data_IF_015987425101
#
_entry.id   IF_015987425101
#
_cell.length_a   1.000
_cell.length_b   1.000
_cell.length_c   1.000
_cell.angle_alpha   90.00
_cell.angle_beta   90.00
_cell.angle_gamma   90.00
#
_symmetry.space_group_name_H-M   'P 1'
#
loop_
_entity.id
_entity.type
_entity.pdbx_description
1 polymer ?
#
# COMPACT_ATOMS: atom_id res chain seq x y z
N UNK A 1 -34.14 6.33 30.69
CA UNK A 1 -33.09 5.09 30.69
C UNK A 1 -32.47 4.71 32.20
N UNK A 2 -31.49 5.72 32.30
CA UNK A 2 -30.87 6.03 33.47
C UNK A 2 -32.20 5.83 34.99
N UNK A 3 -32.88 7.14 34.22
CA UNK A 3 -34.00 7.50 35.91
C UNK A 3 -35.29 6.25 35.84
N UNK A 4 -35.34 5.76 34.62
CA UNK A 4 -36.09 4.62 34.24
C UNK A 4 -35.81 3.27 35.38
N UNK A 5 -34.78 3.46 35.05
CA UNK A 5 -33.85 1.96 35.77
C UNK A 5 -33.98 1.81 37.58
N UNK A 6 -33.39 3.29 37.49
CA UNK A 6 -33.50 3.27 39.05
C UNK A 6 -34.66 3.42 40.13
N UNK A 7 -35.77 4.26 38.70
CA UNK A 7 -37.03 4.07 39.17
C UNK A 7 -37.70 2.31 39.57
N UNK A 8 -37.31 1.31 38.44
CA UNK A 8 -37.83 0.39 38.30
C UNK A 8 -37.15 -0.87 39.36
N UNK A 9 -36.17 -0.38 39.64
CA UNK A 9 -35.21 -0.98 41.09
C UNK A 9 -35.67 -0.57 42.43
N UNK A 10 -36.24 0.78 42.84
CA UNK A 10 -36.47 1.33 43.89
C UNK A 10 -38.01 1.01 43.72
N UNK A 11 -39.07 0.94 42.99
CA UNK A 11 -40.46 0.13 43.13
C UNK A 11 -40.26 -0.88 43.65
N UNK A 12 -39.41 -1.99 43.38
CA UNK A 12 -39.17 -3.39 43.21
C UNK A 12 -39.09 -3.50 45.02
N UNK A 13 -38.30 -2.69 45.01
CA UNK A 13 -37.70 -2.61 47.12
C UNK A 13 -38.66 -1.87 47.57
N UNK A 14 -39.50 -1.24 47.21
CA UNK A 14 -40.68 -0.30 47.71
C UNK A 14 -41.66 -1.12 47.89
N UNK A 15 -42.61 -2.07 46.98
CA UNK A 15 -43.33 -3.34 46.91
C UNK A 15 -43.46 -4.16 47.91
N UNK A 16 -41.39 -4.62 48.05
CA UNK A 16 -41.31 -5.84 49.26
C UNK A 16 -41.73 -4.89 50.29
N UNK A 17 -40.98 -3.45 50.37
CA UNK A 17 -41.09 -2.83 51.70
C UNK A 17 -42.61 -2.52 52.48
N UNK A 18 -43.63 -2.53 51.44
CA UNK A 18 -45.00 -2.06 52.03
C UNK A 18 -45.59 -3.73 52.01
N UNK A 19 -45.13 -4.73 51.18
CA UNK A 19 -45.93 -6.32 51.70
C UNK A 19 -45.20 -6.46 52.68
N UNK A 20 -43.89 -6.49 53.13
CA UNK A 20 -43.18 -6.40 54.85
C UNK A 20 -44.14 -5.42 55.85
N UNK A 21 -44.20 -4.15 55.92
CA UNK A 21 -45.14 -3.86 56.52
C UNK A 21 -46.69 -4.18 56.78
N UNK A 22 -47.32 -4.49 55.19
CA UNK A 22 -48.85 -5.11 55.97
C UNK A 22 -48.71 -6.55 56.52
N UNK A 23 -47.46 -7.15 56.89
CA UNK A 23 -47.28 -8.63 57.42
C UNK A 23 -46.62 -8.45 58.73
N UNK A 24 -46.38 -7.41 59.22
CA UNK A 24 -45.93 -6.97 60.49
C UNK A 24 -44.34 -7.54 60.36
N UNK A 25 -43.74 -7.06 59.29
CA UNK A 25 -42.26 -7.13 58.85
C UNK A 25 -41.66 -5.42 58.60
N UNK A 26 -40.52 -5.91 59.03
CA UNK A 26 -39.76 -4.64 58.04
C UNK A 26 -38.23 -4.63 57.31
N UNK A 27 -37.55 -4.05 56.58
CA UNK A 27 -36.57 -4.36 56.01
C UNK A 27 -35.98 -3.81 56.24
N UNK A 28 -34.76 -4.37 57.08
CA UNK A 28 -33.53 -3.94 57.34
C UNK A 28 -32.35 -3.72 56.55
N UNK A 29 -31.45 -2.83 56.78
CA UNK A 29 -29.93 -3.14 56.42
C UNK A 29 -28.85 -3.29 57.02
N UNK A 30 -28.23 -4.92 57.00
CA UNK A 30 -27.10 -5.20 57.89
C UNK A 30 -25.78 -5.62 57.32
N UNK A 31 -24.83 -5.50 58.15
CA UNK A 31 -23.60 -5.82 57.31
C UNK A 31 -23.41 -6.42 56.91
N UNK A 32 -24.32 -8.11 56.94
CA UNK A 32 -23.72 -9.41 56.26
C UNK A 32 -25.52 -9.15 55.07
N UNK A 33 -25.81 -8.17 54.40
CA UNK A 33 -27.13 -8.09 53.55
C UNK A 33 -28.31 -7.60 54.19
N UNK A 34 -29.33 -7.21 53.37
CA UNK A 34 -30.84 -6.72 53.63
C UNK A 34 -31.53 -8.29 53.99
N UNK A 35 -31.85 -7.79 55.34
CA UNK A 35 -32.90 -8.99 55.78
C UNK A 35 -34.17 -8.27 56.57
N UNK A 36 -35.08 -9.09 56.57
CA UNK A 36 -36.94 -8.85 57.15
C UNK A 36 -36.58 -9.52 58.53
N UNK A 37 -37.22 -8.28 59.64
CA UNK A 37 -36.86 -8.21 60.86
C UNK A 37 -38.52 -8.31 61.71
N UNK A 38 -39.29 -8.91 62.34
CA UNK A 38 -40.73 -8.82 63.01
C UNK A 38 -40.75 -7.16 63.61
N UNK A 39 -41.63 -6.90 62.91
CA UNK A 39 -42.45 -5.37 63.40
C UNK A 39 -43.51 -5.39 63.70
N UNK A 40 -43.94 -4.43 65.68
CA UNK A 40 -45.15 -4.47 66.22
C UNK A 40 -44.82 -4.04 67.07
N UNK A 41 -46.28 -3.11 67.03
CA UNK A 41 -46.05 -1.63 68.20
C UNK A 41 -45.46 -0.29 67.72
N UNK A 42 -44.91 -0.31 66.52
CA UNK A 42 -43.62 0.70 65.88
C UNK A 42 -42.10 0.43 66.55
N UNK A 43 -42.14 -0.81 66.85
CA UNK A 43 -40.76 -0.91 67.19
C UNK A 43 -39.88 -2.06 66.24
N UNK A 44 -38.97 -2.51 66.34
CA UNK A 44 -38.58 -4.05 65.86
C UNK A 44 -38.63 -4.93 67.02
N UNK A 45 -39.31 -6.35 66.65
CA UNK A 45 -39.16 -6.54 67.80
C UNK A 45 -37.89 -7.52 68.16
N UNK A 46 -37.32 -7.66 69.44
CA UNK A 46 -35.83 -8.25 69.93
C UNK A 46 -36.07 -9.63 69.46
N UNK A 47 -34.77 -10.53 69.61
CA UNK A 47 -34.73 -12.00 69.28
C UNK A 47 -35.40 -12.46 70.54
N UNK A 48 -35.14 -12.10 71.60
CA UNK A 48 -35.46 -12.27 73.47
C UNK A 48 -37.25 -11.81 73.20
N UNK A 49 -38.08 -10.84 72.67
CA UNK A 49 -39.46 -10.63 72.84
C UNK A 49 -40.29 -11.47 71.73
N UNK A 50 -39.66 -11.57 70.38
CA UNK A 50 -39.84 -12.82 69.77
C UNK A 50 -39.94 -14.56 69.98
N UNK A 51 -38.95 -14.66 71.01
CA UNK A 51 -39.82 -15.98 71.98
C UNK A 51 -40.59 -15.67 73.43
N UNK A 52 -40.88 -14.76 73.53
CA UNK A 52 -42.08 -14.79 74.18
C UNK A 52 -43.44 -15.08 73.45
N UNK A 53 -43.75 -14.62 72.35
CA UNK A 53 -44.55 -14.82 71.90
C UNK A 53 -45.43 -16.16 70.98
N UNK A 54 -46.49 -16.83 71.52
CA UNK A 54 -47.21 -18.06 71.17
C UNK A 54 -46.49 -18.94 70.47
N UNK A 55 -46.35 -20.28 70.11
CA UNK A 55 -45.68 -20.91 69.12
C UNK A 55 -46.59 -20.64 67.91
N UNK A 56 -47.42 -20.77 67.77
CA UNK A 56 -48.85 -20.29 66.75
C UNK A 56 -47.96 -18.93 65.87
N UNK A 57 -48.20 -17.92 66.69
CA UNK A 57 -47.56 -16.73 66.03
C UNK A 57 -45.93 -16.44 65.88
N UNK A 58 -45.06 -17.33 66.21
CA UNK A 58 -43.64 -17.29 65.60
C UNK A 58 -43.56 -18.75 64.55
N UNK A 59 -44.14 -19.28 64.60
CA UNK A 59 -44.65 -20.29 62.77
C UNK A 59 -44.82 -19.20 61.92
N UNK A 60 -46.16 -18.62 62.41
CA UNK A 60 -46.21 -18.02 61.42
C UNK A 60 -45.74 -16.85 60.99
N UNK A 61 -45.24 -15.69 61.72
CA UNK A 61 -44.14 -14.76 60.89
C UNK A 61 -42.68 -15.73 60.51
N UNK A 62 -42.66 -16.63 61.29
CA UNK A 62 -41.11 -17.94 60.13
C UNK A 62 -41.60 -18.17 59.15
N UNK A 63 -42.64 -18.36 58.87
CA UNK A 63 -43.33 -18.68 57.55
C UNK A 63 -43.35 -17.45 56.67
N UNK A 64 -43.96 -16.55 57.20
CA UNK A 64 -43.83 -15.11 56.48
C UNK A 64 -42.72 -14.73 55.99
N UNK A 65 -41.70 -14.91 56.97
CA UNK A 65 -40.20 -14.14 57.06
C UNK A 65 -39.07 -14.83 55.61
N UNK A 66 -39.81 -16.16 56.15
CA UNK A 66 -39.29 -17.26 54.33
C UNK A 66 -39.96 -17.00 53.29
N UNK A 67 -40.86 -16.65 53.07
CA UNK A 67 -41.67 -16.19 52.12
C UNK A 67 -41.61 -14.73 51.25
N UNK A 68 -41.02 -14.14 52.43
CA UNK A 68 -40.45 -12.66 51.93
C UNK A 68 -39.15 -12.62 51.77
N UNK A 69 -37.99 -13.30 52.26
CA UNK A 69 -36.76 -13.60 51.97
C UNK A 69 -36.89 -14.32 50.53
N UNK A 70 -37.61 -15.51 50.02
CA UNK A 70 -37.84 -15.76 48.92
C UNK A 70 -38.06 -14.53 48.06
N UNK A 71 -38.85 -13.96 48.13
CA UNK A 71 -39.49 -12.54 46.69
C UNK A 71 -38.08 -11.29 46.86
N UNK A 72 -37.66 -11.55 48.23
CA UNK A 72 -36.20 -10.53 47.88
C UNK A 72 -35.08 -11.04 46.58
N UNK A 73 -35.01 -12.50 47.86
CA UNK A 73 -34.09 -13.37 46.50
C UNK A 73 -34.36 -13.02 44.92
N UNK A 74 -35.47 -13.16 44.62
CA UNK A 74 -36.25 -13.18 43.30
C UNK A 74 -35.54 -12.16 43.01
N UNK A 75 -35.79 -10.60 43.38
CA UNK A 75 -35.70 -9.39 42.84
C UNK A 75 -34.21 -9.26 42.90
N UNK A 76 -33.17 -9.60 43.93
CA UNK A 76 -31.92 -9.62 43.58
C UNK A 76 -31.26 -10.28 41.98
N UNK A 77 -31.97 -11.30 42.23
CA UNK A 77 -32.18 -12.22 41.04
C UNK A 77 -32.39 -11.62 39.60
N UNK A 78 -33.07 -10.78 39.68
CA UNK A 78 -33.60 -9.82 37.97
C UNK A 78 -32.65 -8.47 38.38
N UNK A 79 -31.99 -8.36 39.52
CA UNK A 79 -31.13 -6.96 39.21
C UNK A 79 -30.01 -6.77 37.94
N UNK A 80 -29.28 -8.17 38.02
CA UNK A 80 -28.24 -8.54 36.94
C UNK A 80 -28.83 -8.52 35.61
N UNK A 81 -30.11 -8.80 35.96
CA UNK A 81 -30.85 -8.96 34.25
C UNK A 81 -31.30 -7.27 33.98
N UNK A 82 -31.94 -6.23 35.01
CA UNK A 82 -32.00 -5.56 34.38
C UNK A 82 -30.54 -4.80 34.23
N UNK A 83 -29.57 -4.65 34.87
CA UNK A 83 -27.95 -4.02 34.56
C UNK A 83 -27.92 -4.64 32.72
N UNK A 84 -27.90 -5.81 32.80
CA UNK A 84 -27.75 -6.16 31.33
C UNK A 84 -29.09 -5.36 30.19
N UNK A 85 -29.83 -5.15 30.48
CA UNK A 85 -30.93 -4.64 29.51
C UNK A 85 -30.64 -3.41 29.00
N UNK A 86 -29.90 -2.41 30.38
CA UNK A 86 -29.73 -1.01 30.49
C UNK A 86 -28.68 -1.13 29.84
N UNK A 87 -27.38 -2.11 29.75
CA UNK A 87 -26.45 -1.73 29.09
C UNK A 87 -26.38 -1.95 27.63
N UNK A 88 -27.66 -2.87 27.49
CA UNK A 88 -28.10 -3.28 25.70
C UNK A 88 -28.67 -2.32 25.93
N UNK A 89 -29.32 -1.07 25.65
CA UNK A 89 -30.40 -0.05 25.59
C UNK A 89 -29.21 1.11 25.74
N UNK A 90 -28.64 1.45 26.35
CA UNK A 90 -27.15 2.19 26.15
C UNK A 90 -26.53 2.51 25.29
N UNK A 91 -25.88 0.86 24.89
CA UNK A 91 -25.35 0.61 23.89
C UNK A 91 -25.94 0.98 22.30
N UNK A 92 -27.22 0.47 22.49
CA UNK A 92 -28.44 0.73 21.04
C UNK A 92 -28.50 2.13 21.10
N UNK A 93 -28.23 3.01 22.05
CA UNK A 93 -29.16 3.96 22.02
C UNK A 93 -27.41 5.13 21.43
N UNK A 94 -26.17 5.11 22.10
CA UNK A 94 -25.32 5.27 21.11
C UNK A 94 -24.59 5.02 20.27
N UNK A 95 -25.11 3.05 19.28
CA UNK A 95 -24.94 3.46 18.06
C UNK A 95 -25.61 3.88 17.09
N UNK A 96 -26.94 4.28 17.94
CA UNK A 96 -28.21 4.96 16.76
C UNK A 96 -27.37 6.66 16.89
N UNK A 97 -27.24 7.32 17.85
CA UNK A 97 -26.56 8.80 17.94
C UNK A 97 -24.96 8.86 17.07
N UNK A 98 -24.50 7.54 17.01
CA UNK A 98 -23.15 7.16 16.29
C UNK A 98 -23.97 7.43 14.65
N UNK A 99 -24.50 6.54 14.49
CA UNK A 99 -25.39 6.18 13.12
C UNK A 99 -25.99 7.82 12.27
N UNK A 100 -26.59 8.33 12.92
CA UNK A 100 -26.84 9.49 12.49
C UNK A 100 -25.84 10.86 12.43
N UNK A 101 -24.68 10.91 13.22
CA UNK A 101 -23.54 11.82 13.19
C UNK A 101 -22.32 11.06 11.68
N UNK A 102 -22.26 9.80 12.01
CA UNK A 102 -21.44 9.27 11.19
C UNK A 102 -22.14 9.50 9.22
N UNK A 103 -23.20 9.16 9.59
CA UNK A 103 -24.24 9.14 7.97
C UNK A 103 -23.92 10.65 7.21
N UNK A 104 -24.35 11.73 8.53
CA UNK A 104 -24.12 13.58 8.08
C UNK A 104 -22.57 13.45 7.07
N UNK A 105 -21.52 13.16 8.11
CA UNK A 105 -20.24 13.50 7.41
C UNK A 105 -19.62 12.23 5.81
N UNK A 106 -20.62 11.43 6.32
CA UNK A 106 -20.36 9.85 5.23
C UNK A 106 -21.35 10.16 4.16
N UNK A 107 -22.69 10.88 3.86
CA UNK A 107 -23.15 11.31 2.92
C UNK A 107 -22.42 12.30 1.83
N UNK A 108 -22.07 13.39 2.36
CA UNK A 108 -20.90 14.01 1.86
C UNK A 108 -20.13 13.63 0.66
N UNK A 109 -18.99 12.78 1.37
CA UNK A 109 -18.37 11.73 0.93
C UNK A 109 -19.05 11.15 -0.27
N UNK A 110 -19.94 10.41 -0.22
CA UNK A 110 -21.04 9.25 -0.89
C UNK A 110 -21.20 9.68 -1.91
N UNK A 111 -21.42 11.15 -1.99
CA UNK A 111 -22.12 11.91 -3.00
C UNK A 111 -21.26 12.48 -3.56
N UNK A 112 -20.21 13.10 -3.50
CA UNK A 112 -19.14 13.41 -3.99
C UNK A 112 -18.06 12.21 -5.24
N UNK A 113 -18.26 10.81 -4.58
CA UNK A 113 -17.91 9.98 -5.45
C UNK A 113 -18.62 8.64 -5.64
N UNK A 114 -20.19 9.48 -6.16
CA UNK A 114 -21.07 8.58 -6.81
C UNK A 114 -20.62 7.33 -7.73
N UNK A 115 -19.82 8.17 -8.29
CA UNK A 115 -19.49 7.12 -9.92
C UNK A 115 -17.81 6.43 -9.79
N UNK A 116 -17.55 5.88 -8.80
CA UNK A 116 -16.65 4.86 -8.12
C UNK A 116 -17.15 4.26 -6.95
N UNK A 117 -17.21 3.22 -7.61
CA UNK A 117 -18.64 2.13 -6.63
C UNK A 117 -17.53 1.12 -5.42
N UNK A 118 -15.81 1.01 -6.00
CA UNK A 118 -14.94 0.33 -5.20
C UNK A 118 -14.80 1.83 -3.60
N UNK A 119 -14.97 2.73 -4.53
CA UNK A 119 -14.85 4.23 -3.58
C UNK A 119 -16.03 4.08 -2.29
N UNK A 120 -17.45 3.95 -2.69
CA UNK A 120 -18.59 3.68 -2.17
C UNK A 120 -18.03 2.10 -0.94
N UNK A 121 -17.61 1.09 -1.49
CA UNK A 121 -17.91 0.04 -0.69
C UNK A 121 -16.89 0.28 -0.04
N UNK A 122 -15.54 1.33 0.06
CA UNK A 122 -14.81 1.23 0.98
C UNK A 122 -15.13 2.31 2.54
N UNK A 123 -15.61 3.41 1.85
CA UNK A 123 -16.75 4.10 2.32
C UNK A 123 -17.60 3.75 3.34
N UNK A 124 -18.65 2.87 2.86
CA UNK A 124 -19.26 2.25 4.25
C UNK A 124 -19.10 1.14 4.68
N UNK A 125 -17.80 -0.02 4.02
CA UNK A 125 -17.06 -0.55 5.00
C UNK A 125 -16.14 0.24 6.58
N UNK A 126 -15.68 1.34 6.03
CA UNK A 126 -15.63 2.89 6.90
C UNK A 126 -16.48 2.96 7.59
N UNK A 127 -17.45 3.40 7.35
CA UNK A 127 -18.49 3.56 8.62
C UNK A 127 -19.47 2.32 9.21
N UNK A 128 -19.28 0.99 8.47
CA UNK A 128 -19.78 -0.16 9.89
C UNK A 128 -18.56 -0.45 10.54
N UNK A 129 -17.38 -0.16 10.26
CA UNK A 129 -16.43 -0.56 11.63
C UNK A 129 -16.25 0.53 12.03
N UNK A 130 -16.45 1.95 11.73
CA UNK A 130 -16.06 3.07 12.96
C UNK A 130 -17.84 2.90 14.04
N UNK A 131 -18.61 2.54 13.79
CA UNK A 131 -19.61 2.16 14.14
C UNK A 131 -20.01 0.58 15.06
N UNK A 132 -19.18 -0.21 14.92
CA UNK A 132 -18.51 -1.22 15.57
C UNK A 132 -17.54 -1.08 16.23
N UNK A 133 -16.97 -0.18 16.69
CA UNK A 133 -15.35 -0.22 16.94
C UNK A 133 -15.48 2.00 18.13
N UNK A 134 -17.00 2.41 18.45
CA UNK A 134 -16.92 3.53 18.43
C UNK A 134 -16.16 3.57 19.95
N UNK A 135 -15.75 2.82 21.11
CA UNK A 135 -15.31 2.61 22.50
C UNK A 135 -13.83 3.48 22.01
N UNK A 136 -13.28 2.56 20.88
CA UNK A 136 -11.78 2.82 20.51
C UNK A 136 -11.25 4.63 20.12
N UNK A 137 -12.42 4.88 20.00
CA UNK A 137 -12.55 6.35 19.66
C UNK A 137 -12.88 7.20 20.68
N UNK A 138 -13.27 6.71 21.87
CA UNK A 138 -13.94 7.70 22.55
C UNK A 138 -13.10 7.63 23.88
N UNK A 139 -11.99 6.80 24.07
CA UNK A 139 -10.88 7.01 24.67
C UNK A 139 -10.26 8.60 24.86
N UNK A 140 -10.02 8.82 25.54
CA UNK A 140 -9.37 10.16 25.81
C UNK A 140 -7.71 9.71 25.55
N UNK A 141 -6.85 10.72 24.95
CA UNK A 141 -5.63 10.54 24.58
C UNK A 141 -4.58 10.47 26.25
N UNK A 142 -5.46 10.15 27.32
CA UNK A 142 -4.74 9.87 28.68
C UNK A 142 -4.64 8.39 29.09
N UNK A 143 -3.64 7.45 28.07
CA UNK A 143 -3.08 6.70 28.52
C UNK A 143 -1.78 6.72 27.75
N UNK A 144 -1.22 8.11 27.06
CA UNK A 144 0.38 7.81 26.46
C UNK A 144 1.00 8.79 27.84
N UNK A 145 0.96 8.79 29.29
CA UNK A 145 1.73 9.12 30.26
C UNK A 145 1.28 8.16 31.73
N UNK A 146 1.53 7.52 31.90
CA UNK A 146 1.87 6.83 32.62
C UNK A 146 2.85 5.53 32.61
N UNK A 147 3.75 5.21 31.64
CA UNK A 147 4.73 4.23 31.80
C UNK A 147 6.03 5.16 31.72
N UNK A 148 6.14 6.37 32.10
CA UNK A 148 7.97 6.93 32.33
C UNK A 148 8.26 5.80 33.47
N UNK A 149 9.24 5.00 32.72
CA UNK A 149 10.28 3.94 34.00
C UNK A 149 11.38 5.03 33.34
N UNK A 150 11.61 5.94 34.25
CA UNK A 150 13.15 6.22 33.88
C UNK A 150 14.06 5.38 33.67
N UNK A 151 14.19 5.98 31.98
CA UNK A 151 15.49 5.44 31.46
C UNK A 151 16.29 6.13 30.04
N UNK A 152 16.85 7.24 30.57
CA UNK A 152 17.60 8.03 29.94
C UNK A 152 17.96 7.93 28.40
N UNK A 153 16.74 8.06 26.97
CA UNK A 153 17.85 7.89 26.09
C UNK A 153 17.82 9.19 25.15
N UNK A 154 18.92 9.54 24.84
CA UNK A 154 18.86 10.86 24.00
C UNK A 154 18.10 11.07 22.82
N UNK A 155 17.58 12.06 23.03
CA UNK A 155 16.46 12.99 21.92
C UNK A 155 17.29 13.01 21.00
N UNK A 156 17.15 12.62 19.70
CA UNK A 156 18.06 13.40 18.23
C UNK A 156 17.07 14.31 18.04
N UNK A 157 17.65 15.44 17.88
CA UNK A 157 17.11 16.86 17.06
C UNK A 157 16.91 16.84 15.88
N UNK A 158 15.94 16.59 15.00
CA UNK A 158 15.99 16.73 13.74
C UNK A 158 14.39 15.96 13.08
N UNK A 159 13.71 15.17 13.68
CA UNK A 159 12.38 14.29 13.16
C UNK A 159 11.26 15.15 13.06
N UNK A 160 10.55 15.44 11.80
CA UNK A 160 9.86 16.36 11.12
C UNK A 160 8.57 15.99 12.25
N UNK A 161 8.48 16.81 12.86
CA UNK A 161 7.08 16.93 14.08
C UNK A 161 5.83 17.70 13.28
N UNK A 162 5.24 16.31 12.60
CA UNK A 162 3.78 16.61 11.64
C UNK A 162 2.85 15.47 11.75
N UNK A 163 2.76 14.65 12.86
CA UNK A 163 2.27 13.65 12.48
C UNK A 163 2.31 12.60 13.94
N UNK A 164 2.73 13.19 15.32
CA UNK A 164 2.67 12.21 16.53
C UNK A 164 1.46 12.69 17.37
N UNK A 165 0.16 13.16 16.95
CA UNK A 165 -0.95 13.05 17.35
C UNK A 165 -2.54 12.43 17.05
N UNK A 166 -2.00 11.62 16.05
CA UNK A 166 -3.20 10.91 15.67
C UNK A 166 -3.11 9.58 16.33
N UNK A 167 -4.73 9.65 16.97
CA UNK A 167 -4.94 8.61 17.34
C UNK A 167 -4.98 6.61 16.60
N UNK A 168 -4.07 5.94 17.25
CA UNK A 168 -3.47 5.08 16.32
C UNK A 168 -4.97 4.48 15.42
N UNK A 169 -6.03 4.36 16.46
CA UNK A 169 -7.23 3.92 15.66
C UNK A 169 -7.80 4.77 14.41
N UNK A 170 -7.64 5.83 14.11
CA UNK A 170 -7.15 6.60 12.67
C UNK A 170 -6.50 6.08 11.77
N UNK A 171 -5.30 5.83 11.93
CA UNK A 171 -4.61 5.12 11.40
C UNK A 171 -5.05 4.19 10.19
N UNK A 172 -6.03 2.79 10.45
CA UNK A 172 -6.67 2.09 9.78
C UNK A 172 -7.77 2.82 8.73
N UNK A 173 -8.10 3.73 8.89
CA UNK A 173 -8.53 4.42 7.64
C UNK A 173 -7.99 5.71 6.79
N UNK A 174 -6.75 5.33 6.72
CA UNK A 174 -5.96 6.45 6.23
C UNK A 174 -5.54 5.60 4.34
N UNK A 175 -5.58 6.05 3.24
CA UNK A 175 -5.31 5.96 2.24
C UNK A 175 -3.64 6.10 1.74
N UNK A 176 -3.06 4.73 1.25
CA UNK A 176 -1.85 4.95 0.79
C UNK A 176 -2.40 5.11 -0.99
N UNK A 177 -1.74 6.36 -1.15
CA UNK A 177 -1.64 6.59 -2.34
C UNK A 177 -0.63 5.74 -2.86
N UNK A 178 -0.93 5.18 -3.66
CA UNK A 178 0.48 4.13 -4.36
C UNK A 178 1.27 4.93 -5.78
N UNK A 179 0.16 5.58 -6.34
CA UNK A 179 1.13 6.38 -7.57
C UNK A 179 -0.08 7.57 -8.07
N UNK A 180 0.68 8.81 -8.47
CA UNK A 180 0.10 10.01 -8.24
C UNK A 180 -0.11 10.57 -9.90
N UNK A 181 -1.00 10.83 -10.49
CA UNK A 181 -0.84 10.94 -11.36
C UNK A 181 -1.42 12.02 -12.22
N UNK A 182 -1.58 13.12 -11.42
CA UNK A 182 -2.58 14.31 -10.83
C UNK A 182 -1.82 15.66 -12.19
N UNK A 183 -0.10 14.90 -12.76
CA UNK A 183 0.51 15.99 -13.28
C UNK A 183 0.69 15.34 -14.65
N UNK A 184 -0.06 14.12 -15.16
CA UNK A 184 0.27 13.81 -16.31
C UNK A 184 -0.12 14.06 -17.31
N UNK A 185 0.08 14.48 -18.32
CA UNK A 185 -0.47 15.07 -19.47
C UNK A 185 -0.98 14.11 -20.70
N UNK A 186 -0.22 12.65 -20.64
CA UNK A 186 -0.97 11.77 -21.56
C UNK A 186 -0.22 10.54 -20.62
N UNK A 187 -0.07 9.41 -21.77
CA UNK A 187 -0.19 7.62 -21.18
C UNK A 187 1.11 7.96 -20.34
N UNK A 188 1.48 7.00 -19.74
CA UNK A 188 2.79 6.86 -18.73
C UNK A 188 4.03 6.25 -19.47
N UNK A 189 4.92 6.59 -19.76
CA UNK A 189 6.07 5.57 -20.79
C UNK A 189 7.06 5.89 -20.14
N UNK A 190 7.36 4.81 -18.86
CA UNK A 190 8.75 4.46 -18.34
C UNK A 190 9.84 3.60 -18.70
N UNK A 191 10.79 3.80 -18.25
CA UNK A 191 11.92 2.71 -19.02
C UNK A 191 12.80 2.39 -17.52
N UNK A 192 12.43 1.09 -17.10
CA UNK A 192 13.22 0.43 -16.11
C UNK A 192 14.66 -0.17 -16.14
N UNK A 193 15.45 0.61 -15.26
CA UNK A 193 16.82 0.09 -15.65
C UNK A 193 17.05 -0.85 -14.51
N UNK A 194 16.62 -1.50 -13.39
CA UNK A 194 16.73 -2.79 -12.73
C UNK A 194 15.93 -3.48 -12.29
N UNK A 195 15.34 -4.28 -13.46
CA UNK A 195 13.74 -5.17 -13.38
C UNK A 195 13.97 -5.93 -12.59
N UNK A 196 13.94 -5.47 -11.44
CA UNK A 196 14.07 -7.07 -10.61
C UNK A 196 12.75 -7.69 -9.82
N UNK A 197 12.25 -8.10 -9.50
CA UNK A 197 10.93 -8.83 -9.36
C UNK A 197 10.02 -8.18 -8.15
N UNK A 198 10.83 -7.44 -7.04
CA UNK A 198 10.28 -6.31 -6.36
C UNK A 198 9.62 -5.14 -6.87
N UNK A 199 10.89 -4.65 -7.84
CA UNK A 199 10.74 -3.48 -8.68
C UNK A 199 9.61 -3.35 -9.63
N UNK A 200 9.20 -4.44 -10.40
CA UNK A 200 8.09 -4.63 -11.46
C UNK A 200 7.41 -4.80 -10.35
N UNK A 201 6.77 -5.73 -9.53
CA UNK A 201 4.94 -6.15 -9.12
C UNK A 201 4.99 -4.84 -7.70
N UNK A 202 5.98 -4.70 -7.10
CA UNK A 202 5.85 -3.62 -6.16
C UNK A 202 6.39 -4.63 -4.69
N UNK A 203 5.97 -4.27 -3.38
CA UNK A 203 6.64 -5.13 -2.26
C UNK A 203 5.81 -4.56 -0.97
N UNK A 204 5.77 -5.12 -0.19
CA UNK A 204 5.46 -4.62 1.60
C UNK A 204 6.68 -4.68 2.51
N UNK A 205 7.05 -3.44 2.58
CA UNK A 205 7.69 -2.89 3.78
C UNK A 205 8.04 -3.27 4.85
N UNK A 206 8.58 -3.66 5.83
CA UNK A 206 8.06 -4.06 7.28
C UNK A 206 8.79 -3.22 8.04
N UNK A 207 8.97 -2.19 9.31
CA UNK A 207 9.51 -1.32 9.97
C UNK A 207 10.00 -2.56 11.41
N UNK A 208 10.85 -2.67 12.03
CA UNK A 208 11.35 -2.83 13.15
C UNK A 208 11.23 -1.63 14.42
N UNK A 209 9.82 -2.60 15.23
CA UNK A 209 9.44 -1.67 16.54
C UNK A 209 9.81 -2.51 17.41
N UNK A 210 10.48 -1.80 18.26
CA UNK A 210 10.94 -2.68 19.50
C UNK A 210 11.55 -4.09 19.62
N UNK A 211 11.75 -4.01 18.12
CA UNK A 211 13.02 -5.28 17.83
C UNK A 211 11.46 -6.75 17.30
N UNK A 212 10.35 -6.45 17.28
CA UNK A 212 9.39 -7.20 16.26
C UNK A 212 9.60 -5.99 15.08
N UNK A 213 8.97 -7.34 13.85
CA UNK A 213 9.12 -6.10 12.76
C UNK A 213 7.14 -6.28 12.36
N UNK A 214 6.63 -5.55 12.31
CA UNK A 214 5.25 -4.70 12.01
C UNK A 214 4.87 -4.27 10.29
N UNK A 215 4.45 -4.41 10.00
CA UNK A 215 3.81 -4.11 8.38
C UNK A 215 2.62 -3.54 8.46
N UNK A 216 2.15 -2.37 7.97
CA UNK A 216 0.94 -1.98 7.34
C UNK A 216 0.69 -1.52 6.19
N UNK A 217 -0.83 -1.29 6.00
CA UNK A 217 -1.05 -0.82 4.02
C UNK A 217 -0.29 0.23 3.73
N UNK A 218 0.44 1.08 4.52
CA UNK A 218 1.03 2.55 4.53
C UNK A 218 2.21 1.98 3.98
N UNK A 219 2.90 0.94 4.32
CA UNK A 219 4.25 0.57 3.87
C UNK A 219 4.21 -0.27 2.27
N UNK A 220 3.18 -0.63 2.09
CA UNK A 220 3.10 -1.26 0.55
C UNK A 220 3.57 0.17 -0.25
N UNK A 221 4.26 -0.47 -0.84
CA UNK A 221 5.34 0.50 -2.15
C UNK A 221 4.81 0.03 -3.44
N UNK A 222 4.72 0.67 -4.69
CA UNK A 222 4.34 0.48 -5.86
C UNK A 222 5.29 -0.27 -6.39
N UNK A 223 5.22 -1.32 -7.55
CA UNK A 223 6.63 -1.58 -8.59
C UNK A 223 5.86 -0.46 -10.10
N UNK A 224 6.89 -0.64 -10.92
CA UNK A 224 6.97 0.05 -12.50
C UNK A 224 5.59 -0.47 -12.78
N UNK A 225 4.85 -1.44 -12.77
CA UNK A 225 3.88 -2.49 -13.50
C UNK A 225 2.71 -1.01 -13.12
N UNK A 226 2.70 -0.80 -11.67
CA UNK A 226 1.64 -0.24 -11.08
C UNK A 226 1.86 1.13 -11.40
N UNK A 227 3.11 2.51 -11.73
CA UNK A 227 3.55 3.41 -12.36
C UNK A 227 3.15 3.12 -14.05
N UNK A 228 3.50 2.03 -15.00
CA UNK A 228 3.02 1.88 -15.86
C UNK A 228 1.61 1.80 -16.68
N UNK A 229 1.24 1.82 -15.44
CA UNK A 229 -0.15 0.75 -16.03
C UNK A 229 -1.32 2.23 -16.94
N UNK A 230 -2.20 1.62 -17.90
CA UNK A 230 -2.55 2.57 -18.66
C UNK A 230 -1.45 3.14 -19.79
N UNK A 231 -0.52 2.77 -19.70
CA UNK A 231 0.72 3.32 -20.58
C UNK A 231 1.69 2.11 -21.01
N UNK A 232 2.71 2.66 -21.29
CA UNK A 232 4.18 1.95 -21.88
C UNK A 232 5.30 1.54 -20.89
N UNK A 233 5.29 0.21 -20.67
CA UNK A 233 6.55 0.10 -19.80
C UNK A 233 7.84 -0.19 -21.04
N UNK A 234 8.92 0.31 -20.77
CA UNK A 234 10.39 -0.21 -21.70
C UNK A 234 10.88 -0.90 -20.35
N UNK A 235 11.44 -2.36 -21.30
CA UNK A 235 12.58 -3.19 -19.99
C UNK A 235 13.69 -3.89 -21.23
N UNK A 236 14.71 -3.86 -20.54
CA UNK A 236 16.23 -4.88 -21.04
C UNK A 236 16.01 -6.05 -20.93
N UNK A 237 15.57 -6.81 -21.85
CA UNK A 237 15.13 -7.98 -22.40
C UNK A 237 16.40 -8.94 -21.33
N UNK A 238 17.70 -8.74 -21.39
CA UNK A 238 18.85 -8.90 -20.55
C UNK A 238 19.13 -9.18 -19.24
N UNK A 239 18.73 -7.74 -19.04
CA UNK A 239 18.65 -7.42 -17.77
C UNK A 239 17.64 -8.36 -16.72
N UNK A 240 16.26 -7.90 -17.50
CA UNK A 240 14.93 -8.66 -17.12
C UNK A 240 15.38 -10.65 -16.94
N UNK A 241 16.04 -10.66 -17.63
CA UNK A 241 16.32 -12.34 -17.34
C UNK A 241 17.23 -12.65 -16.86
N UNK A 242 18.12 -11.60 -16.11
CA UNK A 242 19.49 -11.96 -15.12
C UNK A 242 18.79 -11.97 -13.72
N UNK A 243 17.58 -11.04 -13.59
CA UNK A 243 17.29 -11.23 -12.32
C UNK A 243 16.21 -12.48 -12.04
N UNK A 244 16.41 -12.60 -10.91
CA UNK A 244 15.60 -14.30 -10.49
C UNK A 244 13.89 -14.09 -9.88
N UNK A 245 13.18 -14.71 -11.23
CA UNK A 245 12.20 -14.40 -10.78
C UNK A 245 11.01 -13.58 -11.47
N UNK A 246 12.19 -12.78 -11.91
CA UNK A 246 11.81 -11.17 -12.97
C UNK A 246 10.89 -11.68 -13.87
N UNK A 247 11.53 -12.42 -14.26
CA UNK A 247 10.71 -13.07 -16.14
C UNK A 247 9.60 -13.72 -15.87
N UNK A 248 9.11 -14.42 -14.96
CA UNK A 248 7.89 -15.46 -14.05
C UNK A 248 7.24 -14.34 -13.95
N UNK A 249 7.54 -13.24 -12.90
CA UNK A 249 6.93 -12.34 -12.66
C UNK A 249 6.30 -11.82 -13.46
N UNK A 250 6.85 -11.35 -14.31
CA UNK A 250 6.08 -10.33 -15.30
C UNK A 250 5.24 -11.38 -16.36
N UNK A 251 5.76 -12.54 -16.91
CA UNK A 251 5.00 -12.89 -17.94
C UNK A 251 3.30 -13.45 -16.84
N UNK A 252 3.52 -13.78 -15.35
CA UNK A 252 2.38 -14.30 -14.57
C UNK A 252 1.44 -12.80 -14.65
N UNK A 253 1.78 -11.41 -14.45
CA UNK A 253 1.43 -10.12 -14.51
C UNK A 253 0.45 -9.77 -15.71
N UNK A 254 1.11 -10.09 -17.13
CA UNK A 254 0.49 -10.07 -18.00
C UNK A 254 -0.67 -11.15 -18.62
N UNK A 255 -0.33 -12.46 -18.28
CA UNK A 255 -1.22 -13.37 -18.19
C UNK A 255 -2.01 -13.27 -17.63
N UNK A 256 -2.45 -12.96 -16.60
CA UNK A 256 -3.16 -12.85 -15.44
C UNK A 256 -4.28 -11.50 -15.36
N UNK A 257 -3.51 -10.56 -16.07
CA UNK A 257 -3.97 -9.26 -16.12
C UNK A 257 -4.06 -8.11 -14.87
N UNK A 258 -3.28 -8.69 -14.06
CA UNK A 258 -3.25 -7.86 -12.72
C UNK A 258 -2.13 -8.39 -12.01
N UNK A 259 -1.95 -7.04 -11.22
CA UNK A 259 -0.74 -6.96 -10.70
C UNK A 259 -0.94 -7.72 -9.04
N UNK A 260 0.45 -9.03 -8.43
CA UNK A 260 0.29 -9.19 -7.65
C UNK A 260 1.42 -8.89 -6.63
N UNK A 261 1.04 -7.97 -5.36
CA UNK A 261 2.22 -7.91 -4.50
C UNK A 261 2.12 -9.20 -3.80
N UNK A 262 3.12 -10.13 -4.09
CA UNK A 262 3.98 -11.07 -3.52
C UNK A 262 5.02 -11.28 -3.03
N UNK A 263 5.75 -11.51 -1.99
CA UNK A 263 7.08 -11.86 -1.33
C UNK A 263 7.51 -13.36 -2.18
N UNK A 264 8.66 -12.88 -2.52
CA UNK A 264 9.45 -14.45 -2.88
C UNK A 264 9.86 -15.46 -2.00
N UNK A 265 9.94 -14.29 -0.78
CA UNK A 265 10.29 -15.46 0.53
C UNK A 265 8.57 -16.37 1.17
N UNK A 266 7.81 -15.63 0.80
CA UNK A 266 6.20 -16.59 1.10
C UNK A 266 6.33 -17.38 0.12
N UNK A 267 6.76 -17.67 -1.49
CA UNK A 267 6.37 -18.43 -2.02
C UNK A 267 7.37 -19.70 -1.56
N UNK A 268 8.37 -19.18 -0.78
CA UNK A 268 9.12 -20.67 -0.80
C UNK A 268 9.05 -20.61 0.68
N UNK A 269 7.80 -20.36 1.67
CA UNK A 269 7.62 -21.06 2.83
C UNK A 269 8.60 -20.47 3.56
N UNK A 270 9.49 -19.01 3.66
CA UNK A 270 10.73 -19.33 4.44
C UNK A 270 10.89 -18.12 5.61
N UNK A 271 9.23 -17.85 5.53
CA UNK A 271 9.26 -16.82 6.99
C UNK A 271 7.79 -16.78 7.16
N UNK A 272 7.48 -17.26 8.75
CA UNK A 272 6.63 -17.58 8.95
C UNK A 272 5.35 -16.30 10.34
N UNK A 273 5.99 -15.13 9.32
CA UNK A 273 5.37 -13.78 9.85
C UNK A 273 4.29 -13.60 9.34
N UNK A 274 2.73 -13.20 9.67
CA UNK A 274 1.97 -12.67 9.07
C UNK A 274 1.75 -11.33 8.15
N UNK A 275 2.21 -11.53 6.99
CA UNK A 275 2.25 -10.48 5.80
C UNK A 275 0.69 -9.86 5.64
N UNK A 276 0.82 -8.38 5.44
CA UNK A 276 -0.30 -8.57 4.35
C UNK A 276 -0.23 -8.93 2.69
N UNK A 277 -1.75 -9.02 2.38
CA UNK A 277 -1.76 -10.08 1.25
C UNK A 277 -2.93 -8.39 0.16
N UNK A 278 -2.12 -7.76 -0.54
CA UNK A 278 -3.33 -6.75 -1.44
C UNK A 278 -3.98 -7.67 -2.05
N UNK A 279 -5.50 -6.71 -2.01
CA UNK A 279 -6.09 -7.09 -3.45
C UNK A 279 -4.87 -7.06 -4.60
N UNK A 280 -5.05 -8.26 -5.58
CA UNK A 280 -4.43 -7.76 -6.94
C UNK A 280 -5.52 -6.71 -7.94
N UNK A 281 -4.25 -5.94 -8.60
CA UNK A 281 -4.37 -4.61 -9.07
C UNK A 281 -4.66 -4.88 -10.61
N UNK A 282 -5.86 -4.72 -10.98
CA UNK A 282 -5.97 -5.13 -12.88
C UNK A 282 -4.72 -4.51 -13.72
N UNK A 283 -4.34 -4.50 -14.20
CA UNK A 283 -3.18 -3.91 -15.34
C UNK A 283 -3.32 -4.13 -16.95
N UNK A 284 -3.07 -3.00 -17.37
CA UNK A 284 -3.10 -2.88 -19.00
C UNK A 284 -2.33 -2.00 -19.33
N UNK A 285 -0.66 -2.39 -19.47
CA UNK A 285 -0.03 -1.72 -20.01
C UNK A 285 0.64 -2.69 -21.66
N UNK A 286 1.38 -1.93 -22.20
CA UNK A 286 1.99 -2.05 -22.90
C UNK A 286 3.34 -2.52 -23.11
N UNK A 287 4.14 -3.33 -22.49
CA UNK A 287 5.60 -3.93 -22.82
C UNK A 287 5.90 -3.60 -23.78
N UNK A 288 7.43 -3.28 -23.89
CA UNK A 288 8.23 -3.04 -24.82
C UNK A 288 9.66 -3.99 -24.05
N UNK A 289 10.23 -5.00 -24.49
CA UNK A 289 11.38 -5.38 -24.29
C UNK A 289 12.24 -4.86 -25.59
N UNK A 290 13.18 -4.53 -25.09
CA UNK A 290 14.67 -4.08 -25.59
C UNK A 290 15.85 -5.41 -25.70
N UNK A 291 16.16 -5.71 -26.92
CA UNK A 291 17.71 -6.64 -26.58
C UNK A 291 17.71 -6.94 -27.89
N UNK A 292 18.84 -8.19 -28.41
CA UNK A 292 19.61 -7.74 -29.28
C UNK A 292 18.88 -9.35 -30.02
N UNK A 293 19.10 -9.48 -31.23
CA UNK A 293 18.06 -10.59 -31.97
C UNK A 293 18.76 -11.82 -31.91
N UNK A 294 19.73 -12.25 -31.27
CA UNK A 294 19.90 -13.44 -31.10
C UNK A 294 19.16 -13.72 -30.04
N UNK A 295 18.95 -13.19 -28.63
CA UNK A 295 18.20 -12.98 -27.58
C UNK A 295 16.60 -13.57 -27.79
N UNK A 296 16.41 -12.28 -28.68
CA UNK A 296 14.94 -12.90 -29.10
C UNK A 296 14.83 -14.27 -29.54
N UNK A 297 15.45 -14.78 -30.27
CA UNK A 297 15.67 -16.30 -31.25
C UNK A 297 15.34 -17.46 -30.18
N UNK A 298 16.64 -17.02 -29.32
CA UNK A 298 16.65 -17.70 -27.56
C UNK A 298 15.27 -17.47 -27.18
N UNK A 299 14.86 -17.04 -27.19
CA UNK A 299 13.43 -16.95 -25.87
C UNK A 299 12.26 -17.32 -26.43
N UNK A 300 12.25 -17.34 -27.61
CA UNK A 300 11.21 -17.73 -28.55
C UNK A 300 11.46 -19.23 -29.00
N UNK A 301 12.41 -19.56 -28.60
CA UNK A 301 12.66 -21.07 -28.77
C UNK A 301 12.72 -21.74 -27.21
N UNK A 302 13.07 -20.97 -26.35
CA UNK A 302 13.30 -21.40 -24.94
C UNK A 302 11.63 -21.34 -24.26
N UNK A 303 10.83 -20.48 -24.45
CA UNK A 303 9.61 -20.33 -23.52
C UNK A 303 8.52 -20.26 -24.69
N UNK A 304 7.83 -20.82 -24.65
CA UNK A 304 6.34 -21.12 -25.62
C UNK A 304 5.53 -20.20 -25.35
N UNK A 305 5.40 -19.61 -24.14
CA UNK A 305 4.67 -18.24 -23.60
C UNK A 305 4.68 -16.90 -24.34
N UNK A 306 6.39 -16.64 -24.66
CA UNK A 306 6.94 -15.55 -25.32
C UNK A 306 6.24 -15.20 -26.72
N UNK A 307 6.05 -16.27 -27.17
CA UNK A 307 5.28 -15.37 -28.67
C UNK A 307 3.46 -15.33 -28.31
N UNK A 308 2.99 -15.80 -27.17
CA UNK A 308 1.70 -15.41 -26.93
C UNK A 308 2.11 -13.97 -26.62
N UNK A 309 2.56 -13.61 -25.70
CA UNK A 309 2.59 -12.28 -25.25
C UNK A 309 3.40 -11.43 -25.52
N UNK A 310 4.25 -11.49 -26.27
CA UNK A 310 4.88 -10.91 -27.13
C UNK A 310 4.84 -10.71 -28.90
N UNK A 311 3.68 -10.36 -29.25
CA UNK A 311 3.37 -11.31 -30.75
C UNK A 311 3.81 -10.24 -31.63
N UNK A 312 4.43 -8.53 -31.59
CA UNK A 312 5.45 -7.80 -32.57
C UNK A 312 6.17 -7.97 -32.13
N UNK A 313 6.88 -8.43 -33.40
CA UNK A 313 8.62 -7.69 -33.52
C UNK A 313 9.25 -7.13 -34.42
N UNK A 314 9.75 -6.05 -33.67
CA UNK A 314 10.25 -4.66 -34.66
C UNK A 314 11.53 -4.99 -34.50
N UNK A 315 11.87 -5.25 -35.72
CA UNK A 315 13.55 -5.34 -35.81
C UNK A 315 13.82 -4.02 -36.65
N UNK A 316 14.82 -3.73 -35.87
CA UNK A 316 15.25 -2.58 -36.81
C UNK A 316 16.71 -2.78 -37.62
N UNK A 317 16.70 -2.98 -39.13
CA UNK A 317 17.47 -3.21 -39.83
C UNK A 317 18.69 -2.28 -39.11
N UNK A 318 20.23 -3.21 -39.65
CA UNK A 318 21.47 -2.55 -39.39
C UNK A 318 21.43 -1.87 -40.65
N UNK A 319 21.20 -2.05 -41.33
CA UNK A 319 21.79 -1.72 -42.77
C UNK A 319 19.81 -0.83 -43.70
N UNK A 320 20.49 0.31 -44.04
CA UNK A 320 19.76 0.52 -45.01
C UNK A 320 20.47 1.11 -46.84
N UNK A 321 19.55 1.00 -47.98
CA UNK A 321 20.10 1.02 -49.08
C UNK A 321 20.22 2.52 -49.10
N UNK A 322 21.33 2.38 -49.70
CA UNK A 322 21.85 3.81 -50.23
C UNK A 322 21.54 4.49 -51.64
N UNK A 323 20.52 5.23 -51.29
CA UNK A 323 19.78 5.99 -52.67
C UNK A 323 20.17 7.55 -52.19
N UNK A 324 19.26 8.17 -53.37
CA UNK A 324 19.56 9.95 -53.04
C UNK A 324 18.46 10.48 -52.07
N UNK A 325 17.56 9.84 -51.49
CA UNK A 325 16.47 9.87 -50.83
C UNK A 325 17.26 9.58 -49.19
N UNK A 326 17.33 8.29 -48.54
CA UNK A 326 18.39 7.84 -47.78
C UNK A 326 19.80 8.65 -47.51
N UNK A 327 20.25 9.19 -48.52
CA UNK A 327 21.29 10.32 -47.94
C UNK A 327 20.87 11.15 -47.50
N UNK A 328 19.50 12.08 -47.98
CA UNK A 328 19.35 13.68 -47.41
C UNK A 328 18.74 13.17 -46.03
N UNK A 329 17.84 12.13 -45.62
CA UNK A 329 17.45 11.44 -44.47
C UNK A 329 18.61 11.29 -43.74
N UNK A 330 19.88 10.66 -44.11
CA UNK A 330 21.30 10.34 -42.92
C UNK A 330 21.51 11.89 -42.91
N UNK A 331 22.28 12.58 -44.11
CA UNK A 331 22.58 14.29 -43.74
C UNK A 331 21.62 14.62 -42.40
N UNK A 332 20.09 14.59 -42.48
CA UNK A 332 19.41 15.42 -41.44
C UNK A 332 19.88 14.50 -39.91
N UNK A 333 19.85 13.30 -40.15
CA UNK A 333 20.10 12.67 -38.68
C UNK A 333 21.97 13.16 -38.39
N UNK A 334 22.84 13.50 -39.00
CA UNK A 334 24.03 13.86 -39.02
C UNK A 334 24.00 15.45 -38.19
N UNK A 335 22.97 16.42 -39.35
CA UNK A 335 22.54 17.61 -38.49
C UNK A 335 22.15 17.48 -37.11
N UNK A 336 21.09 16.59 -37.13
CA UNK A 336 20.03 16.42 -35.65
C UNK A 336 21.42 16.12 -34.33
N UNK A 337 22.70 14.79 -34.80
CA UNK A 337 23.15 14.69 -33.60
C UNK A 337 24.31 16.29 -33.68
N UNK A 338 24.50 17.20 -34.54
CA UNK A 338 25.70 17.74 -34.46
C UNK A 338 25.33 18.81 -33.69
N UNK A 339 23.33 19.06 -33.95
CA UNK A 339 22.87 20.11 -33.10
C UNK A 339 22.46 19.54 -31.24
N UNK A 340 22.51 17.85 -31.17
CA UNK A 340 21.78 17.86 -29.71
C UNK A 340 23.41 17.63 -29.13
N UNK A 341 24.03 17.53 -29.81
CA UNK A 341 25.81 17.22 -29.03
C UNK A 341 26.32 18.23 -29.18
N UNK A 342 25.99 19.92 -29.52
CA UNK A 342 26.85 20.86 -30.04
C UNK A 342 27.94 21.19 -30.14
N UNK A 343 28.32 20.06 -31.42
CA UNK A 343 29.41 20.12 -32.06
C UNK A 343 29.09 21.31 -33.29
N UNK A 344 30.83 21.64 -33.65
CA UNK A 344 30.86 22.97 -34.66
C UNK A 344 29.83 22.26 -35.90
N UNK A 345 29.28 22.78 -36.83
CA UNK A 345 29.12 23.33 -37.83
C UNK A 345 29.80 22.37 -38.86
N UNK A 346 29.10 21.17 -39.86
CA UNK A 346 30.04 19.88 -40.36
C UNK A 346 29.86 20.67 -41.76
N UNK A 347 30.55 21.12 -42.44
CA UNK A 347 30.76 21.21 -44.03
C UNK A 347 30.02 20.26 -45.59
N UNK A 348 29.83 20.41 -46.26
CA UNK A 348 29.17 19.37 -47.29
C UNK A 348 29.60 18.69 -47.46
N UNK A 349 31.38 18.80 -47.48
CA UNK A 349 32.31 17.70 -48.05
C UNK A 349 32.75 17.06 -46.38
N UNK A 350 32.74 17.16 -45.06
CA UNK A 350 32.62 16.08 -43.74
C UNK A 350 31.14 15.42 -43.85
N UNK A 351 30.21 15.94 -44.16
CA UNK A 351 28.92 15.24 -44.45
C UNK A 351 28.72 13.59 -45.28
N UNK A 352 29.54 14.54 -46.62
CA UNK A 352 29.66 13.39 -47.87
C UNK A 352 30.97 12.34 -47.18
N UNK A 353 31.96 12.52 -46.45
CA UNK A 353 33.01 11.91 -46.11
C UNK A 353 32.21 10.90 -44.98
N UNK A 354 31.59 11.25 -43.88
CA UNK A 354 30.82 10.41 -43.10
C UNK A 354 29.84 9.43 -43.13
N UNK A 355 29.27 9.72 -44.75
CA UNK A 355 28.04 8.42 -45.33
C UNK A 355 29.39 7.76 -46.76
N UNK A 356 30.23 8.18 -46.57
CA UNK A 356 31.28 7.48 -47.42
C UNK A 356 31.64 6.27 -46.28
N UNK A 357 32.11 6.63 -45.16
CA UNK A 357 32.61 5.45 -44.25
C UNK A 357 31.83 4.87 -43.68
N UNK A 358 30.61 5.16 -43.55
CA UNK A 358 29.23 4.63 -43.09
C UNK A 358 29.09 3.17 -44.33
N UNK A 359 28.89 3.16 -45.62
CA UNK A 359 28.70 2.66 -46.11
C UNK A 359 30.01 1.79 -46.46
N UNK A 360 31.60 2.17 -46.15
CA UNK A 360 32.36 1.23 -45.77
C UNK A 360 32.57 0.54 -44.42
N UNK A 361 32.19 0.72 -43.36
CA UNK A 361 31.56 -0.13 -42.55
C UNK A 361 30.82 -1.36 -42.81
N UNK A 362 30.10 -0.90 -43.31
CA UNK A 362 28.76 -2.20 -43.64
C UNK A 362 29.96 -3.25 -44.91
N UNK A 363 30.99 -2.61 -45.63
CA UNK A 363 31.90 -3.41 -46.33
C UNK A 363 30.88 -3.54 -47.97
N UNK A 364 29.61 -2.86 -48.21
CA UNK A 364 28.94 -2.40 -49.61
C UNK A 364 28.41 -0.95 -49.55
N UNK A 365 29.02 -0.92 -51.33
CA UNK A 365 29.05 0.65 -51.45
C UNK A 365 27.77 1.66 -51.90
N UNK A 366 26.93 0.36 -51.75
CA UNK A 366 25.01 0.14 -51.75
C UNK A 366 24.38 0.25 -50.89
N UNK A 367 25.30 0.57 -49.68
CA UNK A 367 24.13 0.14 -48.30
C UNK A 367 24.97 1.46 -47.31
N UNK A 368 24.16 2.11 -46.22
CA UNK A 368 24.27 2.77 -44.98
C UNK A 368 24.05 1.63 -44.14
N UNK A 369 25.59 2.00 -42.71
CA UNK A 369 25.37 1.58 -42.02
C UNK A 369 23.85 2.55 -41.14
N UNK A 370 23.19 2.12 -40.11
CA UNK A 370 22.20 2.70 -39.03
C UNK A 370 22.58 2.39 -37.94
N UNK A 371 23.50 1.95 -36.91
CA UNK A 371 24.54 2.16 -35.99
C UNK A 371 24.57 3.40 -35.50
N UNK A 372 23.88 4.26 -35.28
CA UNK A 372 23.70 5.74 -34.92
C UNK A 372 25.03 5.92 -33.78
N UNK A 373 25.26 5.04 -33.42
CA UNK A 373 26.36 5.58 -31.84
C UNK A 373 27.77 5.26 -32.32
N UNK A 374 27.95 4.87 -33.66
CA UNK A 374 29.29 5.04 -34.50
C UNK A 374 29.26 5.95 -35.23
N UNK A 375 28.38 6.65 -35.39
CA UNK A 375 28.20 7.59 -35.86
C UNK A 375 28.53 8.82 -35.35
N UNK A 376 28.49 9.03 -33.93
CA UNK A 376 28.00 10.07 -32.64
C UNK A 376 29.51 9.86 -32.46
N UNK A 377 30.06 8.77 -32.30
CA UNK A 377 31.67 8.74 -31.67
C UNK A 377 32.81 9.45 -32.93
N UNK A 378 32.24 9.04 -34.35
CA UNK A 378 32.58 9.55 -35.48
C UNK A 378 32.49 10.97 -35.56
N UNK A 379 31.93 11.75 -35.68
CA UNK A 379 31.11 13.30 -35.32
C UNK A 379 32.37 13.97 -34.31
N UNK A 380 31.76 13.47 -33.12
CA UNK A 380 32.55 13.96 -31.60
C UNK A 380 34.44 13.60 -31.75
N UNK A 381 34.61 12.76 -32.39
CA UNK A 381 36.19 12.99 -32.69
C UNK A 381 36.46 13.91 -33.62
N UNK A 382 35.53 14.04 -35.02
CA UNK A 382 35.73 14.73 -35.90
C UNK A 382 36.43 16.08 -35.08
N UNK A 383 35.06 16.49 -34.26
CA UNK A 383 34.94 18.04 -33.88
C UNK A 383 36.31 18.65 -33.22
N UNK A 384 36.84 16.91 -32.21
CA UNK A 384 37.87 17.04 -31.54
C UNK A 384 39.01 17.39 -32.18
N UNK A 385 38.97 17.08 -33.45
CA UNK A 385 40.24 17.46 -34.50
C UNK A 385 40.00 18.76 -35.23
N UNK A 386 38.73 18.89 -35.67
CA UNK A 386 38.73 20.32 -35.98
C UNK A 386 39.17 21.46 -35.02
N UNK A 387 38.82 21.22 -33.44
CA UNK A 387 39.23 22.12 -32.27
C UNK A 387 40.89 22.25 -31.92
N UNK A 388 41.43 21.21 -32.20
CA UNK A 388 42.87 20.67 -32.26
C UNK A 388 43.59 21.98 -33.31
N UNK A 389 43.29 21.76 -34.82
CA UNK A 389 43.26 22.53 -35.79
C UNK A 389 42.92 24.20 -35.91
N UNK A 390 41.88 24.60 -34.74
CA UNK A 390 41.78 25.75 -34.85
C UNK A 390 40.33 26.18 -35.69
N UNK A 391 39.83 24.85 -36.36
CA UNK A 391 38.95 25.48 -37.33
C UNK A 391 37.66 25.37 -36.68
N UNK A 392 36.87 26.71 -37.34
CA UNK A 392 35.31 26.76 -36.88
C UNK A 392 33.99 25.77 -37.37
N UNK A 393 34.52 25.25 -38.71
CA UNK A 393 33.92 23.99 -39.47
C UNK A 393 34.57 23.07 -39.94
N UNK A 394 33.76 22.19 -39.47
CA UNK A 394 34.85 20.62 -39.99
C UNK A 394 34.45 20.34 -41.24
N UNK A 395 35.52 19.63 -41.73
CA UNK A 395 35.91 19.40 -43.07
C UNK A 395 36.05 17.69 -43.06
N UNK A 396 35.93 17.51 -44.43
CA UNK A 396 36.47 15.96 -44.97
C UNK A 396 38.04 15.25 -44.12
N UNK A 397 38.97 16.69 -44.02
CA UNK A 397 40.40 16.12 -43.58
C UNK A 397 40.12 16.12 -42.19
N UNK A 398 39.42 16.87 -41.18
CA UNK A 398 39.16 16.41 -39.75
C UNK A 398 38.67 14.98 -39.68
N UNK A 399 37.37 14.39 -40.72
CA UNK A 399 36.91 13.06 -40.41
C UNK A 399 38.38 11.89 -41.28
N UNK A 400 38.65 12.44 -41.97
CA UNK A 400 39.48 11.43 -42.87
C UNK A 400 40.48 11.38 -41.52
N UNK A 401 41.32 12.19 -40.70
CA UNK A 401 42.30 12.24 -39.38
C UNK A 401 41.43 11.31 -38.65
N UNK A 402 40.17 11.73 -37.86
CA UNK A 402 39.35 10.79 -37.20
C UNK A 402 39.77 9.21 -37.39
N UNK A 403 38.94 8.57 -38.75
CA UNK A 403 39.38 7.57 -39.32
C UNK A 403 40.70 6.77 -39.50
N UNK A 404 41.73 7.92 -40.19
CA UNK A 404 42.87 7.06 -39.64
C UNK A 404 43.20 7.09 -38.51
N UNK A 405 43.13 7.81 -37.34
CA UNK A 405 43.07 7.27 -35.72
C UNK A 405 42.58 6.29 -34.80
N UNK A 406 41.45 6.08 -35.58
CA UNK A 406 40.33 5.37 -35.12
C UNK A 406 40.61 3.88 -35.74
N UNK A 407 41.32 3.36 -36.77
CA UNK A 407 41.97 2.16 -37.12
C UNK A 407 42.96 2.11 -36.63
N UNK A 408 43.59 1.33 -35.35
CA UNK A 408 44.39 0.47 -35.43
C UNK A 408 45.28 -0.05 -35.73
N UNK A 409 46.76 0.10 -36.16
CA UNK A 409 47.29 -0.79 -37.08
C UNK A 409 47.49 -1.78 -37.11
N UNK A 410 46.70 -3.04 -37.65
CA UNK A 410 46.73 -4.38 -37.21
C UNK A 410 47.35 -4.18 -38.60
N UNK A 411 48.92 -4.38 -38.59
CA UNK A 411 49.76 -4.95 -39.47
C UNK A 411 49.57 -5.87 -39.64
N UNK A 412 49.40 -6.73 -40.82
CA UNK A 412 49.78 -7.77 -41.36
C UNK A 412 50.93 -7.97 -41.69
N UNK A 413 51.50 -8.64 -40.51
CA UNK A 413 53.01 -9.58 -40.29
C UNK A 413 52.57 -10.60 -41.33
N UNK A 414 52.67 -10.79 -42.53
CA UNK A 414 53.51 -11.17 -43.58
C UNK A 414 54.84 -11.81 -43.04
N UNK A 415 55.09 -12.97 -41.77
CA UNK A 415 56.58 -13.05 -41.82
C UNK A 415 56.46 -14.45 -42.35
N UNK A 416 57.20 -14.69 -43.01
CA UNK A 416 57.35 -16.04 -44.27
C UNK A 416 58.05 -17.27 -42.75
N UNK A 417 57.34 -18.19 -42.74
CA UNK A 417 57.91 -19.21 -41.75
C UNK A 417 58.68 -19.83 -42.53
N UNK A 418 59.94 -19.68 -41.76
CA UNK A 418 61.41 -20.38 -42.04
C UNK A 418 61.01 -21.76 -41.37
#
# INVERSE_FOLDING_TARGET
MESEFRERQQTSLQELQDNAQERGLTLLRTPAGLVFAPFKDGNVLSPEDFQKLPEEERKHLEAEVEDLQKSLQSALQQAPRWERELRVKVRELRREVTDFVINDVTNDLLAKYTEQPDVIKYLQAVRADVSGHLQDFLKPPESAGEAESEGEAPSVPGAISGNSQRNPALRRYQVNVLVDCSDAQGAPVLYEINPSYLNLVGRVEQMAQMGALVTDFTLIKPGVLHRANGGYLLLDARKLLMQPNAWEGLKRALEFGEIRIESPLQMMSLTSTVSLEPEPIPLDVKVILLGDRMLYYMLAQADPDFDELFKVAADFSEVITRDPESQLQYARLIATIVQSQKLRPFDKSAVGRVIEQSARMVGDSEKLSTRVQMIVDLLEETDHWAAEAGAQVATAAHVQKAIKKKTPKFGVRTGRAR
#
